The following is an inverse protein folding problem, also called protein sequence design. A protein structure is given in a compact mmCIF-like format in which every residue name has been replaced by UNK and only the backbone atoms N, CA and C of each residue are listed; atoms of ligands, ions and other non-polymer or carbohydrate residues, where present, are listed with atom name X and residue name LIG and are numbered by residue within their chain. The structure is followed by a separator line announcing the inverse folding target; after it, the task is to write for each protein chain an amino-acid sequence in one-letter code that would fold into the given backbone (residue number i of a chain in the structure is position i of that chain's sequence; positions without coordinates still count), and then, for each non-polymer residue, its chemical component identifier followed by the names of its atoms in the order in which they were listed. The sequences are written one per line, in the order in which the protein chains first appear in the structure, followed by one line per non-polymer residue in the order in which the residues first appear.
data_IF_921758387045
#
_entry.id   IF_921758387045
#
_cell.length_a   1.000
_cell.length_b   1.000
_cell.length_c   1.000
_cell.angle_alpha   90.00
_cell.angle_beta   90.00
_cell.angle_gamma   90.00
#
_symmetry.space_group_name_H-M   'P 1'
#
loop_
_entity.id
_entity.type
_entity.pdbx_description
1 polymer ?
#
# COMPACT_ATOMS: atom_id res chain seq x y z
N UNK A 1 4.79 22.38 6.57
CA UNK A 1 4.88 21.09 5.81
C UNK A 1 4.99 20.17 6.78
N UNK A 2 4.20 18.69 6.47
CA UNK A 2 4.05 17.49 7.02
C UNK A 2 4.31 16.09 6.65
N UNK A 3 5.25 16.33 5.63
CA UNK A 3 5.44 15.30 5.09
C UNK A 3 6.96 15.64 4.36
N UNK A 4 7.78 14.85 3.92
CA UNK A 4 8.79 14.73 2.96
C UNK A 4 9.26 13.49 2.28
N UNK A 5 9.13 13.30 0.84
CA UNK A 5 9.71 12.69 -0.13
C UNK A 5 11.06 12.45 -0.55
N UNK A 6 11.80 11.51 0.31
CA UNK A 6 13.27 10.97 -0.19
C UNK A 6 13.00 10.22 -1.49
N UNK A 7 13.26 11.00 -2.34
CA UNK A 7 13.37 10.70 -3.80
C UNK A 7 14.38 9.42 -3.95
N UNK A 8 14.26 8.09 -5.02
CA UNK A 8 15.24 7.22 -5.42
C UNK A 8 16.25 7.31 -6.10
N UNK A 9 16.42 8.42 -6.81
CA UNK A 9 17.49 8.61 -7.48
C UNK A 9 18.69 9.56 -6.26
N UNK A 10 18.29 9.62 -5.10
CA UNK A 10 19.44 9.95 -4.09
C UNK A 10 19.50 8.28 -3.05
N UNK A 11 19.65 8.72 -2.19
CA UNK A 11 20.06 7.44 -1.23
C UNK A 11 19.17 7.07 0.23
N UNK A 12 19.22 5.95 0.48
CA UNK A 12 18.69 5.91 1.62
C UNK A 12 19.28 6.66 2.82
N UNK A 13 18.57 7.30 3.83
CA UNK A 13 18.97 8.65 4.40
C UNK A 13 19.97 7.70 6.00
N UNK A 14 20.74 8.75 6.33
CA UNK A 14 20.87 8.36 7.62
C UNK A 14 19.65 7.70 8.92
N UNK A 15 20.18 7.34 10.08
CA UNK A 15 19.30 7.01 11.23
C UNK A 15 19.20 8.21 11.55
N UNK A 16 20.32 9.04 11.34
CA UNK A 16 19.65 10.59 12.50
C UNK A 16 19.12 11.63 11.38
N UNK A 17 19.18 10.90 10.22
CA UNK A 17 17.55 12.09 9.03
C UNK A 17 15.97 11.79 9.87
N UNK A 18 15.59 10.29 9.93
CA UNK A 18 14.70 9.89 10.25
C UNK A 18 14.42 10.13 11.90
N UNK A 19 15.41 10.03 12.41
CA UNK A 19 14.81 9.98 13.94
C UNK A 19 14.64 11.80 14.31
N UNK A 20 15.50 12.12 13.37
CA UNK A 20 14.67 14.31 13.53
C UNK A 20 13.49 14.04 13.24
N UNK A 21 12.84 13.50 11.87
CA UNK A 21 11.74 13.56 11.27
C UNK A 21 10.92 13.08 11.78
N UNK A 22 10.95 12.29 12.65
CA UNK A 22 10.04 11.55 13.76
C UNK A 22 9.88 12.52 15.29
N UNK A 23 11.40 13.48 15.21
CA UNK A 23 11.38 14.11 16.65
C UNK A 23 10.64 15.21 16.51
N UNK A 24 9.86 15.78 14.81
CA UNK A 24 10.15 16.88 14.09
C UNK A 24 8.41 16.91 13.87
N UNK A 25 7.76 15.30 14.04
CA UNK A 25 6.18 14.59 13.02
C UNK A 25 6.54 15.24 11.99
N UNK A 26 7.44 14.64 10.88
CA UNK A 26 7.29 14.68 9.57
C UNK A 26 7.48 13.02 9.12
N UNK A 27 6.08 13.35 8.50
CA UNK A 27 5.96 11.93 7.69
C UNK A 27 6.99 11.85 6.74
N UNK A 28 7.35 10.72 6.23
CA UNK A 28 8.22 10.42 5.30
C UNK A 28 7.74 9.53 4.08
N UNK A 29 7.55 9.99 3.40
CA UNK A 29 7.26 8.91 1.81
C UNK A 29 8.99 8.54 1.69
N UNK A 30 9.37 7.41 1.64
CA UNK A 30 10.78 6.46 1.13
C UNK A 30 10.34 5.75 -0.01
N UNK A 31 11.00 6.13 -1.08
CA UNK A 31 10.95 5.39 -2.54
C UNK A 31 11.92 4.22 -2.05
N UNK A 32 11.92 3.52 -3.45
CA UNK A 32 13.64 2.63 -3.14
C UNK A 32 14.14 3.45 -4.47
N UNK A 33 16.01 2.83 -4.12
CA UNK A 33 16.87 3.51 -5.20
C UNK A 33 16.44 3.35 -6.55
N UNK A 34 15.81 3.26 -7.12
CA UNK A 34 15.40 3.17 -8.50
C UNK A 34 14.82 4.85 -8.86
N UNK A 35 15.69 5.13 -10.23
CA UNK A 35 14.60 6.23 -10.63
C UNK A 35 15.51 6.83 -12.01
N UNK A 36 14.31 7.29 -12.84
CA UNK A 36 14.24 7.65 -14.15
C UNK A 36 15.64 6.70 -15.31
N UNK A 37 15.35 5.17 -15.10
CA UNK A 37 16.42 4.75 -15.68
C UNK A 37 15.58 3.46 -16.19
N UNK A 38 16.31 2.33 -17.03
CA UNK A 38 15.94 0.75 -16.90
C UNK A 38 16.64 -0.01 -16.48
N UNK A 39 16.76 -0.78 -15.55
CA UNK A 39 17.49 -1.84 -14.78
C UNK A 39 18.00 -2.85 -15.32
N UNK A 40 18.81 -3.60 -15.08
CA UNK A 40 19.11 -4.80 -15.28
C UNK A 40 17.76 -5.95 -14.99
N UNK A 41 17.51 -6.88 -15.78
CA UNK A 41 16.60 -8.17 -14.65
C UNK A 41 17.31 -9.19 -15.08
N UNK A 42 18.33 -9.23 -14.95
CA UNK A 42 19.29 -10.85 -14.89
C UNK A 42 19.31 -11.15 -13.65
N UNK A 43 19.34 -12.70 -13.22
CA UNK A 43 19.36 -13.11 -11.80
C UNK A 43 20.58 -12.36 -10.50
N UNK A 44 21.40 -12.06 -11.47
CA UNK A 44 22.66 -11.56 -10.22
C UNK A 44 22.17 -9.99 -9.42
N UNK A 45 21.78 -9.08 -10.76
CA UNK A 45 21.22 -8.06 -10.40
C UNK A 45 20.16 -7.85 -9.38
N UNK A 46 19.08 -8.52 -9.80
CA UNK A 46 17.85 -9.21 -9.04
C UNK A 46 18.08 -9.64 -7.70
N UNK A 47 19.39 -10.79 -7.41
CA UNK A 47 19.58 -10.91 -6.45
C UNK A 47 20.31 -9.91 -5.40
N UNK A 48 21.31 -8.73 -5.93
CA UNK A 48 21.45 -7.61 -5.17
C UNK A 48 20.59 -7.03 -4.59
N UNK A 49 19.65 -6.68 -5.38
CA UNK A 49 18.27 -5.80 -5.18
C UNK A 49 17.68 -6.34 -4.11
N UNK A 50 17.73 -7.81 -4.11
CA UNK A 50 16.84 -8.44 -2.92
C UNK A 50 17.18 -8.50 -1.54
N UNK A 51 18.54 -8.40 -1.51
CA UNK A 51 19.62 -8.39 -0.30
C UNK A 51 19.56 -6.80 -0.31
N UNK A 52 19.63 -5.70 -0.83
CA UNK A 52 19.70 -4.24 -0.65
C UNK A 52 18.27 -3.78 0.13
N UNK A 53 16.81 -4.41 -0.87
CA UNK A 53 15.75 -4.05 0.19
C UNK A 53 15.59 -4.93 0.95
N UNK A 54 16.09 -6.33 1.40
CA UNK A 54 15.58 -6.64 2.88
C UNK A 54 16.83 -6.11 3.72
N UNK A 55 17.51 -5.54 3.64
CA UNK A 55 18.48 -4.51 4.76
C UNK A 55 18.40 -3.41 4.98
N UNK A 56 17.28 -2.58 3.98
CA UNK A 56 16.89 -1.34 4.55
C UNK A 56 15.97 -1.65 4.51
N UNK A 57 14.42 -2.63 4.37
CA UNK A 57 13.59 -3.07 5.37
C UNK A 57 13.95 -4.53 6.40
N UNK A 58 14.37 -4.17 6.87
CA UNK A 58 14.73 -4.71 8.45
C UNK A 58 14.11 -5.06 9.69
N UNK A 59 12.46 -4.18 9.22
CA UNK A 59 11.32 -4.54 10.10
C UNK A 59 10.34 -3.87 9.70
N UNK A 60 9.28 -4.30 8.89
CA UNK A 60 8.18 -3.69 8.67
C UNK A 60 7.32 -3.83 10.41
N UNK A 61 7.86 -2.86 11.35
CA UNK A 61 6.91 -2.89 12.32
C UNK A 61 6.30 -1.94 12.50
N UNK A 62 5.13 -2.19 11.24
CA UNK A 62 3.26 -1.93 12.03
C UNK A 62 3.30 -3.00 12.66
N UNK A 63 1.51 -3.25 12.89
CA UNK A 63 1.21 -4.07 13.79
C UNK A 63 1.44 -5.56 13.55
N UNK A 64 2.55 -5.93 13.69
CA UNK A 64 2.71 -7.95 13.05
C UNK A 64 2.06 -8.70 12.75
N UNK A 65 1.69 -9.25 11.69
CA UNK A 65 0.93 -9.94 10.58
C UNK A 65 1.02 -11.37 11.03
N UNK A 66 1.76 -11.57 12.56
CA UNK A 66 1.76 -13.31 12.84
C UNK A 66 1.26 -13.17 13.77
N UNK A 67 -0.64 -14.66 13.12
CA UNK A 67 -1.48 -14.78 13.67
C UNK A 67 -2.34 -14.51 14.19
N UNK A 68 -3.66 -13.97 13.92
CA UNK A 68 -4.73 -14.29 14.67
C UNK A 68 -5.14 -13.14 15.42
N UNK A 69 -5.00 -12.32 15.42
CA UNK A 69 -5.69 -10.99 16.47
C UNK A 69 -7.09 -11.13 16.51
N UNK A 70 -7.69 -11.66 17.48
CA UNK A 70 -8.93 -12.04 17.74
C UNK A 70 -10.11 -10.73 17.10
N UNK A 71 -9.66 -9.54 17.20
CA UNK A 71 -9.93 -8.60 17.88
C UNK A 71 -10.77 -7.76 16.38
N UNK A 72 -9.76 -7.93 15.26
CA UNK A 72 -10.23 -7.81 13.66
C UNK A 72 -11.41 -8.95 13.32
N UNK A 73 -12.44 -7.83 12.59
CA UNK A 73 -13.34 -8.76 11.96
C UNK A 73 -13.09 -8.62 10.31
N UNK A 74 -13.12 -9.22 9.81
CA UNK A 74 -12.36 -9.52 8.06
C UNK A 74 -13.81 -9.59 7.53
N UNK A 75 -13.32 -8.60 5.88
CA UNK A 75 -14.52 -8.96 5.51
C UNK A 75 -13.53 -9.04 3.94
N UNK A 76 -14.33 -9.92 3.23
CA UNK A 76 -13.79 -10.52 1.73
C UNK A 76 -14.55 -9.37 0.33
N UNK A 77 -14.23 -8.50 0.01
CA UNK A 77 -14.24 -7.16 -0.70
C UNK A 77 -14.17 -7.78 -2.08
N UNK A 78 -15.30 -8.02 -2.63
CA UNK A 78 -15.50 -8.95 -4.25
C UNK A 78 -15.47 -7.59 -5.07
N UNK A 79 -14.38 -7.59 -6.43
CA UNK A 79 -14.35 -6.79 -7.06
C UNK A 79 -14.34 -6.94 -8.31
N UNK A 80 -15.20 -6.68 -8.99
CA UNK A 80 -15.22 -6.68 -10.46
C UNK A 80 -15.43 -5.82 -11.49
N UNK A 81 -14.80 -6.57 -12.56
CA UNK A 81 -14.47 -5.36 -13.70
C UNK A 81 -14.65 -6.53 -15.10
N UNK A 82 -15.11 -5.31 -16.86
CA UNK A 82 -15.53 -5.85 -17.81
C UNK A 82 -14.21 -5.39 -18.50
N UNK A 83 -13.10 -4.38 -18.12
CA UNK A 83 -11.80 -4.13 -18.50
C UNK A 83 -10.60 -4.62 -17.85
N UNK A 84 -9.57 -5.06 -18.47
CA UNK A 84 -8.36 -4.15 -17.15
C UNK A 84 -8.17 -2.67 -16.59
N UNK A 85 -8.39 -2.97 -15.09
CA UNK A 85 -8.56 -1.83 -14.66
C UNK A 85 -6.79 -2.08 -14.04
N UNK A 86 -6.14 0.04 -13.67
CA UNK A 86 -5.15 -0.29 -14.04
C UNK A 86 -5.09 1.12 -12.67
N UNK A 87 -4.73 0.71 -11.43
CA UNK A 87 -4.08 0.98 -10.21
C UNK A 87 -5.82 1.61 -9.80
N UNK A 88 -6.06 -0.21 -8.67
CA UNK A 88 -7.44 0.38 -8.48
C UNK A 88 -7.47 0.08 -6.96
N UNK A 89 -7.97 1.61 -6.53
CA UNK A 89 -8.03 1.69 -4.84
C UNK A 89 -9.42 1.95 -4.17
N UNK A 90 -9.38 1.37 -2.86
CA UNK A 90 -10.62 0.98 -2.54
C UNK A 90 -10.49 2.26 -1.09
N UNK A 91 -11.62 2.63 -1.04
CA UNK A 91 -11.14 3.61 0.11
C UNK A 91 -12.71 3.03 0.93
N UNK A 92 -13.01 3.10 2.79
CA UNK A 92 -14.09 2.74 2.96
C UNK A 92 -14.31 4.45 4.05
N UNK A 93 -15.05 5.21 3.71
CA UNK A 93 -15.69 6.46 3.96
C UNK A 93 -16.26 5.82 5.68
N UNK A 94 -16.10 6.37 6.77
CA UNK A 94 -16.32 6.58 7.88
C UNK A 94 -16.47 5.01 8.59
N UNK A 95 -15.50 4.48 7.92
CA UNK A 95 -15.08 2.77 8.47
C UNK A 95 -13.82 2.90 8.97
N UNK A 96 -13.16 2.94 9.97
CA UNK A 96 -11.74 2.87 10.40
C UNK A 96 -11.24 1.33 9.96
N UNK A 97 -10.18 1.10 9.35
CA UNK A 97 -10.06 0.10 8.69
C UNK A 97 -8.75 0.13 7.91
N UNK A 98 -8.28 -1.08 7.37
CA UNK A 98 -7.27 -1.16 6.23
C UNK A 98 -7.64 -2.31 5.07
N UNK A 99 -7.35 -1.87 3.86
CA UNK A 99 -7.77 -3.37 2.92
C UNK A 99 -6.27 -4.18 3.01
N UNK A 100 -6.08 -5.13 2.90
CA UNK A 100 -4.74 -6.52 2.28
C UNK A 100 -4.02 -5.91 0.98
N UNK A 101 -4.75 -4.98 0.02
CA UNK A 101 -4.02 -4.44 -1.09
C UNK A 101 -4.83 -3.48 -1.82
N UNK A 102 -4.08 -2.66 -2.25
CA UNK A 102 -4.79 -1.28 -2.51
C UNK A 102 -3.58 -0.41 -3.72
N UNK A 103 -3.78 -0.37 -4.85
CA UNK A 103 -3.28 0.57 -5.66
C UNK A 103 -2.95 -0.39 -7.05
N UNK A 104 -3.50 -2.04 -6.62
CA UNK A 104 -3.42 -3.02 -7.86
C UNK A 104 -3.63 -2.83 -9.26
N UNK A 105 -3.35 -3.36 -9.91
CA UNK A 105 -3.60 -3.95 -11.29
C UNK A 105 -4.61 -4.80 -11.32
N UNK A 106 -5.66 -4.62 -11.62
CA UNK A 106 -6.71 -5.52 -11.98
C UNK A 106 -7.43 -6.33 -12.81
N UNK A 107 -5.96 -7.33 -13.53
CA UNK A 107 -6.17 -7.86 -14.87
C UNK A 107 -7.66 -9.13 -15.27
N UNK A 108 -7.61 -9.60 -14.03
CA UNK A 108 -9.22 -10.53 -14.28
C UNK A 108 -9.99 -10.13 -14.01
N UNK A 109 -11.24 -10.57 -14.28
CA UNK A 109 -12.90 -10.16 -14.54
C UNK A 109 -13.37 -9.64 -13.13
N UNK A 110 -12.54 -10.78 -12.22
CA UNK A 110 -12.73 -10.61 -10.42
C UNK A 110 -11.48 -10.65 -10.04
N UNK A 111 -11.30 -9.91 -8.84
CA UNK A 111 -10.69 -9.92 -7.78
C UNK A 111 -11.43 -9.95 -6.06
N UNK A 112 -10.44 -10.37 -4.92
CA UNK A 112 -11.01 -10.18 -3.52
C UNK A 112 -10.08 -9.84 -2.72
N UNK A 113 -9.79 -8.69 -1.92
CA UNK A 113 -9.54 -8.12 -1.29
C UNK A 113 -10.16 -7.74 0.08
N UNK A 114 -8.86 -8.24 0.92
CA UNK A 114 -9.98 -8.52 2.31
C UNK A 114 -9.68 -7.30 3.02
N UNK A 115 -11.02 -6.69 3.81
CA UNK A 115 -10.81 -5.62 4.74
C UNK A 115 -10.99 -5.92 6.27
N UNK A 116 -10.33 -4.90 6.94
CA UNK A 116 -9.62 -5.20 8.10
C UNK A 116 -10.01 -4.25 9.00
N UNK A 117 -11.29 -4.51 9.93
CA UNK A 117 -11.93 -3.78 10.83
C UNK A 117 -12.24 -3.77 12.03
N UNK A 118 -11.76 -3.00 13.38
CA UNK A 118 -12.12 -3.12 14.75
C UNK A 118 -13.05 -2.76 15.37
N UNK A 119 -13.57 -1.89 14.00
CA UNK A 119 -15.45 -1.55 14.75
C UNK A 119 -16.47 -2.55 14.34
N UNK A 120 -17.32 -2.21 14.80
CA UNK A 120 -18.46 -3.08 14.93
C UNK A 120 -19.53 -3.07 13.70
N UNK A 121 -19.03 -3.36 12.63
CA UNK A 121 -19.87 -2.37 11.11
C UNK A 121 -20.41 -4.09 10.77
N UNK A 122 -21.32 -4.07 10.14
CA UNK A 122 -21.96 -4.97 9.07
C UNK A 122 -21.77 -4.93 7.84
N UNK A 123 -21.81 -6.39 6.93
CA UNK A 123 -21.59 -6.20 5.67
C UNK A 123 -22.06 -5.34 5.04
N UNK A 124 -23.22 -4.67 5.05
CA UNK A 124 -24.49 -3.67 4.94
C UNK A 124 -23.42 -2.32 4.68
N UNK A 125 -23.20 -1.76 6.09
CA UNK A 125 -22.96 -0.95 6.27
C UNK A 125 -21.34 -0.61 5.99
N UNK A 126 -20.58 -1.69 5.62
CA UNK A 126 -19.43 -1.75 4.67
C UNK A 126 -19.50 -1.46 2.93
N UNK A 127 -20.54 -2.16 3.03
CA UNK A 127 -20.77 -2.35 1.49
C UNK A 127 -21.13 -0.46 1.17
N UNK A 128 -22.03 0.44 1.58
CA UNK A 128 -22.86 1.35 1.56
C UNK A 128 -21.42 2.49 1.67
N UNK A 129 -20.38 2.20 2.65
CA UNK A 129 -19.37 3.09 2.92
C UNK A 129 -18.03 2.94 1.69
N UNK A 130 -18.15 1.60 1.25
CA UNK A 130 -17.18 1.25 0.33
C UNK A 130 -16.96 2.05 -1.37
N UNK A 131 -15.94 2.77 -1.41
CA UNK A 131 -15.72 3.28 -3.12
C UNK A 131 -14.36 2.56 -3.73
N UNK A 132 -14.81 2.53 -4.81
CA UNK A 132 -13.92 1.84 -5.96
C UNK A 132 -13.20 3.22 -6.83
N UNK A 133 -12.02 3.51 -7.20
CA UNK A 133 -11.69 4.29 -7.88
C UNK A 133 -10.46 3.56 -8.99
N UNK A 134 -10.34 4.13 -9.91
CA UNK A 134 -9.27 3.27 -10.85
C UNK A 134 -8.96 4.46 -11.83
N UNK A 135 -7.44 4.10 -12.12
CA UNK A 135 -7.31 5.18 -13.02
C UNK A 135 -7.78 5.46 -14.28
N UNK A 136 -8.64 4.30 -15.02
CA UNK A 136 -9.52 4.67 -15.80
C UNK A 136 -10.58 5.27 -15.82
N UNK A 137 -11.18 5.44 -14.58
CA UNK A 137 -12.57 5.91 -13.95
C UNK A 137 -12.36 7.56 -14.73
N UNK A 138 -12.08 7.68 -15.66
CA UNK A 138 -12.24 9.64 -16.70
C UNK A 138 -14.03 9.93 -16.74
N UNK A 139 -14.62 10.46 -15.47
CA UNK A 139 -15.58 11.40 -15.34
C UNK A 139 -15.32 11.71 -17.27
N UNK A 140 -15.87 11.36 -18.01
CA UNK A 140 -16.88 11.95 -18.88
C UNK A 140 -17.78 12.86 -18.22
N UNK A 141 -16.86 14.21 -18.87
CA UNK A 141 -18.45 15.47 -18.58
C UNK A 141 -18.79 15.48 -20.27
#
# INVERSE_FOLDING_TARGET
MNMLRVWGGGVYESDYFYDTADELGILIWQDMMFAVSLYPVNAAFLQNVATEIQQQVTSVTGPNPSSSKPDFKVFSVGIRTDNVALFVWLNAHNVSGHFSDNGFLLKEQTSAVKFYTRENVTAQQLREALTVNSLTDYSVV
#
